data_IF_365882044476
#
_entry.id   IF_365882044476
#
_cell.length_a   1.000
_cell.length_b   1.000
_cell.length_c   1.000
_cell.angle_alpha   90.00
_cell.angle_beta   90.00
_cell.angle_gamma   90.00
#
_symmetry.space_group_name_H-M   'P 1'
#
loop_
_entity.id
_entity.type
_entity.pdbx_description
1 polymer ?
#
# COMPACT_ATOMS: atom_id res chain seq x y z
N UNK A 1 -33.93 26.95 -26.56
CA UNK A 1 -33.58 26.90 -24.97
C UNK A 1 -32.79 25.89 -24.53
N UNK A 2 -31.77 26.05 -24.30
CA UNK A 2 -31.36 24.49 -23.91
C UNK A 2 -30.58 24.83 -22.27
N UNK A 3 -31.35 23.74 -21.99
CA UNK A 3 -30.92 23.02 -20.19
C UNK A 3 -29.64 22.37 -20.54
N UNK A 4 -28.86 23.18 -20.59
CA UNK A 4 -27.41 22.40 -19.48
C UNK A 4 -27.51 22.30 -18.37
N UNK A 5 -27.84 21.13 -17.62
CA UNK A 5 -27.33 20.33 -16.24
C UNK A 5 -25.47 20.22 -16.48
N UNK A 6 -25.00 21.12 -15.20
CA UNK A 6 -24.11 21.34 -14.91
C UNK A 6 -24.28 21.59 -13.88
N UNK A 7 -23.85 19.51 -12.94
CA UNK A 7 -24.04 19.21 -11.65
C UNK A 7 -22.43 18.62 -11.69
N UNK A 8 -21.57 19.95 -11.30
CA UNK A 8 -20.58 19.69 -10.56
C UNK A 8 -19.95 18.98 -9.56
N UNK A 9 -19.73 18.35 -9.56
CA UNK A 9 -18.84 17.69 -8.19
C UNK A 9 -18.72 18.35 -6.89
N UNK A 10 -18.75 19.40 -6.19
CA UNK A 10 -18.31 19.40 -4.88
C UNK A 10 -17.83 18.65 -4.41
N UNK A 11 -16.92 18.29 -4.26
CA UNK A 11 -16.45 17.30 -3.46
C UNK A 11 -16.23 17.58 -1.87
N UNK A 12 -16.83 17.18 -1.19
CA UNK A 12 -17.43 18.30 0.36
C UNK A 12 -16.35 17.97 1.22
N UNK A 13 -15.42 19.22 1.45
CA UNK A 13 -13.98 19.41 2.52
C UNK A 13 -14.94 18.83 4.03
N UNK A 14 -14.40 18.09 4.45
CA UNK A 14 -14.69 18.28 6.04
C UNK A 14 -14.76 18.68 7.17
N UNK A 15 -15.60 19.05 8.01
CA UNK A 15 -15.61 20.15 8.59
C UNK A 15 -14.68 19.87 9.75
N UNK A 16 -13.53 20.29 9.78
CA UNK A 16 -12.58 20.39 11.06
C UNK A 16 -12.87 19.69 12.44
N UNK A 17 -13.74 19.47 13.02
CA UNK A 17 -14.54 19.32 13.97
C UNK A 17 -14.86 17.64 13.66
N UNK A 18 -15.48 17.38 12.27
CA UNK A 18 -15.76 15.61 12.37
C UNK A 18 -14.13 14.96 12.24
N UNK A 19 -13.64 15.69 11.43
CA UNK A 19 -11.51 15.00 11.99
C UNK A 19 -11.78 15.22 13.24
N UNK A 20 -11.66 15.79 14.24
CA UNK A 20 -11.66 15.56 15.72
C UNK A 20 -11.36 14.07 16.22
N UNK A 21 -12.77 13.71 15.38
CA UNK A 21 -13.56 12.34 15.97
C UNK A 21 -12.47 10.97 15.46
N UNK A 22 -11.67 11.08 14.12
CA UNK A 22 -11.27 10.05 14.31
C UNK A 22 -9.64 9.92 14.63
N UNK A 23 -9.33 8.97 15.59
CA UNK A 23 -7.93 9.19 15.99
C UNK A 23 -7.23 8.20 15.07
N UNK A 24 -5.62 9.11 14.27
CA UNK A 24 -4.81 8.50 13.56
C UNK A 24 -3.82 8.68 13.37
N UNK A 25 -2.76 8.13 12.92
CA UNK A 25 -1.47 8.58 13.33
C UNK A 25 -1.30 9.41 12.09
N UNK A 26 -0.74 10.39 12.53
CA UNK A 26 -0.33 11.57 11.55
C UNK A 26 1.23 12.20 11.77
N UNK A 27 2.44 11.80 10.54
CA UNK A 27 3.57 12.22 10.73
C UNK A 27 3.59 13.36 9.54
N UNK A 28 4.71 14.20 9.83
CA UNK A 28 4.82 15.50 8.95
C UNK A 28 6.12 15.67 8.81
N UNK A 29 6.08 16.44 7.58
CA UNK A 29 8.00 16.25 6.39
C UNK A 29 7.62 17.60 6.07
N UNK A 30 8.99 18.42 5.66
CA UNK A 30 9.19 19.86 4.81
C UNK A 30 9.65 19.30 3.50
N UNK A 31 8.74 19.54 2.57
CA UNK A 31 8.85 19.96 1.31
C UNK A 31 9.48 21.40 0.53
N UNK A 32 10.40 21.02 0.08
CA UNK A 32 10.84 22.45 -1.18
C UNK A 32 9.88 22.28 -1.92
N UNK A 33 9.12 22.91 -2.29
CA UNK A 33 8.16 23.18 -3.34
C UNK A 33 8.71 23.87 -4.85
N UNK A 34 8.74 23.31 -6.23
CA UNK A 34 8.69 23.92 -7.28
C UNK A 34 8.14 24.71 -8.24
N UNK A 35 6.64 24.52 -7.90
CA UNK A 35 5.68 25.11 -8.19
C UNK A 35 4.87 25.92 -6.97
N UNK A 36 4.49 26.95 -7.17
CA UNK A 36 3.53 27.26 -6.18
C UNK A 36 1.76 27.38 -6.21
N UNK A 37 1.58 27.50 -7.88
CA UNK A 37 0.79 28.00 -8.94
C UNK A 37 -0.79 27.05 -8.03
N UNK A 38 -2.09 27.92 -7.86
CA UNK A 38 -3.40 27.18 -7.55
C UNK A 38 -3.62 26.52 -8.33
N UNK A 39 -4.43 25.17 -8.59
CA UNK A 39 -4.84 23.96 -9.39
C UNK A 39 -3.45 23.38 -10.56
N UNK A 40 -2.48 23.53 -10.26
CA UNK A 40 -1.88 22.25 -10.74
C UNK A 40 -1.21 21.45 -9.64
N UNK A 41 -0.66 20.17 -10.13
CA UNK A 41 -0.94 19.16 -9.10
C UNK A 41 1.27 19.98 -8.45
N UNK A 42 1.07 19.52 -7.30
CA UNK A 42 2.03 20.21 -6.25
C UNK A 42 3.66 19.35 -6.79
N UNK A 43 4.46 19.90 -7.19
CA UNK A 43 5.40 19.21 -7.44
C UNK A 43 6.53 19.87 -6.30
N UNK A 44 7.64 18.76 -5.44
CA UNK A 44 8.86 18.97 -5.11
C UNK A 44 10.34 18.77 -5.28
N UNK A 45 11.30 19.30 -4.57
CA UNK A 45 12.40 18.86 -4.93
C UNK A 45 13.07 17.74 -3.96
N UNK A 46 13.13 16.47 -4.25
CA UNK A 46 13.29 15.06 -3.94
C UNK A 46 14.85 15.00 -3.14
N UNK A 47 14.60 14.01 -1.73
CA UNK A 47 16.21 14.07 -1.10
C UNK A 47 17.59 13.50 -2.47
N UNK A 48 17.00 13.84 -3.41
CA UNK A 48 17.88 12.91 -4.42
C UNK A 48 18.76 14.27 -5.33
N UNK A 49 17.54 15.35 -4.56
CA UNK A 49 17.58 16.65 -5.75
C UNK A 49 17.22 16.75 -6.78
N UNK A 50 16.00 15.85 -7.36
CA UNK A 50 15.49 15.48 -8.49
C UNK A 50 13.72 16.09 -8.23
N UNK A 51 13.31 16.79 -9.34
CA UNK A 51 11.62 16.85 -8.93
C UNK A 51 10.75 15.89 -8.94
N UNK A 52 9.87 15.82 -8.21
CA UNK A 52 9.07 14.48 -7.69
C UNK A 52 7.57 15.09 -7.48
N UNK A 53 6.92 14.07 -7.27
CA UNK A 53 5.33 14.47 -6.92
C UNK A 53 5.05 14.15 -5.16
N UNK A 54 4.44 14.79 -4.53
CA UNK A 54 4.38 14.42 -3.08
C UNK A 54 4.56 13.07 -2.43
N UNK A 55 4.04 12.27 -3.15
CA UNK A 55 3.84 10.84 -2.96
C UNK A 55 5.11 9.87 -3.05
N UNK A 56 6.13 10.41 -3.95
CA UNK A 56 7.09 10.14 -4.40
C UNK A 56 8.54 10.36 -2.97
N UNK A 57 8.04 11.87 -2.90
CA UNK A 57 8.83 12.40 -1.63
C UNK A 57 8.65 11.60 -0.26
N UNK A 58 7.08 11.33 -0.31
CA UNK A 58 6.87 9.89 0.77
C UNK A 58 7.54 9.04 0.60
N UNK A 59 8.08 8.46 -0.62
CA UNK A 59 8.43 7.32 -0.72
C UNK A 59 10.12 7.05 -0.30
N UNK A 60 10.54 8.50 -0.87
CA UNK A 60 11.54 8.64 -0.53
C UNK A 60 12.01 8.75 1.03
N UNK A 61 11.23 9.72 1.86
CA UNK A 61 11.57 9.94 3.26
C UNK A 61 11.17 8.51 3.56
N UNK A 62 10.60 7.49 3.37
CA UNK A 62 10.17 6.13 4.60
C UNK A 62 11.28 5.36 4.13
N UNK A 63 11.98 5.41 2.48
CA UNK A 63 13.19 4.84 2.25
C UNK A 63 14.38 4.88 3.57
N UNK A 64 14.66 6.55 3.90
CA UNK A 64 16.04 6.79 3.91
C UNK A 64 15.79 7.63 5.20
N UNK A 65 14.87 8.35 5.69
CA UNK A 65 14.42 8.97 7.01
C UNK A 65 13.59 8.80 7.83
N UNK A 66 12.50 7.67 7.92
CA UNK A 66 11.34 7.33 8.27
C UNK A 66 12.07 7.29 10.08
N UNK A 67 11.82 7.35 10.97
CA UNK A 67 12.61 7.14 12.39
C UNK A 67 11.53 5.72 12.83
N UNK A 68 12.48 4.95 13.66
CA UNK A 68 11.72 3.48 14.00
C UNK A 68 11.83 3.65 15.61
N UNK A 69 10.56 3.47 16.49
CA UNK A 69 10.75 3.04 17.70
C UNK A 69 11.06 2.50 18.58
N UNK A 70 12.12 2.68 18.03
CA UNK A 70 13.31 1.54 18.47
C UNK A 70 14.35 2.45 19.45
N UNK A 71 14.05 2.44 20.56
CA UNK A 71 14.49 3.55 21.58
C UNK A 71 16.05 2.29 22.59
N UNK A 72 16.96 1.96 21.29
CA UNK A 72 17.99 1.34 21.78
C UNK A 72 18.91 2.65 21.71
N UNK A 73 19.57 2.63 23.38
CA UNK A 73 20.22 3.80 23.61
C UNK A 73 21.23 4.47 22.87
N UNK A 74 21.73 3.68 21.93
CA UNK A 74 22.56 4.67 21.08
C UNK A 74 22.77 3.92 19.67
N UNK A 75 21.79 3.98 18.75
CA UNK A 75 21.00 4.24 17.25
C UNK A 75 19.40 4.53 17.30
N UNK A 76 19.33 5.59 16.86
CA UNK A 76 18.03 5.69 15.69
C UNK A 76 18.29 5.41 14.84
N UNK A 77 18.11 3.90 14.74
CA UNK A 77 17.66 3.34 13.28
C UNK A 77 16.37 3.67 12.77
N UNK A 78 16.67 4.52 11.26
CA UNK A 78 15.61 5.19 9.98
C UNK A 78 15.89 4.31 8.89
N UNK A 79 14.63 4.84 8.92
CA UNK A 79 14.51 4.00 7.14
C UNK A 79 14.30 2.48 6.87
N UNK A 80 14.52 2.09 5.50
CA UNK A 80 14.53 0.45 5.54
C UNK A 80 12.54 0.05 4.78
N UNK A 81 12.43 1.63 4.51
CA UNK A 81 11.30 1.20 3.99
C UNK A 81 11.02 1.47 2.33
N UNK A 82 10.15 -0.06 1.40
CA UNK A 82 10.13 0.28 0.04
C UNK A 82 8.94 -0.20 -0.38
N UNK A 83 8.15 0.61 -0.92
CA UNK A 83 7.13 0.48 -1.67
C UNK A 83 6.67 0.84 -2.87
N UNK A 84 5.27 0.91 -3.18
CA UNK A 84 4.83 1.40 -4.39
C UNK A 84 3.47 2.52 -4.10
N UNK A 85 3.40 3.94 -4.89
CA UNK A 85 2.15 4.11 -5.12
C UNK A 85 1.14 3.39 -6.11
N UNK A 86 0.08 2.81 -5.25
CA UNK A 86 -0.40 2.09 -5.64
C UNK A 86 -2.09 2.46 -5.74
N UNK A 87 -2.71 3.53 -4.58
CA UNK A 87 -3.57 3.89 -4.69
C UNK A 87 -5.16 2.43 -4.28
N UNK A 88 -4.42 1.76 -3.25
CA UNK A 88 -5.06 0.53 -3.20
C UNK A 88 -5.08 -0.58 -4.28
N UNK A 89 -4.61 -0.65 -5.65
CA UNK A 89 -4.10 -1.46 -6.89
C UNK A 89 -3.93 -3.15 -5.92
N UNK A 90 -2.99 -2.74 -5.55
CA UNK A 90 -2.60 -3.82 -4.56
C UNK A 90 -3.71 -4.86 -4.29
N UNK A 91 -4.15 -4.27 -2.89
CA UNK A 91 -5.18 -4.93 -2.22
C UNK A 91 -6.26 -5.21 -3.49
N UNK A 92 -6.94 -4.76 -4.14
CA UNK A 92 -7.53 -5.35 -4.96
C UNK A 92 -7.24 -6.39 -5.79
N UNK A 93 -5.99 -6.25 -6.38
CA UNK A 93 -5.18 -7.31 -6.99
C UNK A 93 -5.65 -8.99 -6.22
N UNK A 94 -4.72 -8.12 -4.55
CA UNK A 94 -5.20 -9.16 -4.05
C UNK A 94 -6.08 -10.54 -3.55
N UNK A 95 -6.91 -9.29 -3.11
CA UNK A 95 -8.91 -9.55 -3.23
C UNK A 95 -9.56 -10.67 -5.14
N UNK A 96 -8.85 -9.85 -5.61
CA UNK A 96 -9.29 -10.30 -6.99
C UNK A 96 -8.74 -11.85 -6.96
N UNK A 97 -7.80 -12.24 -7.08
CA UNK A 97 -6.63 -13.29 -7.07
C UNK A 97 -7.28 -14.44 -5.62
N UNK A 98 -6.79 -14.15 -4.71
CA UNK A 98 -7.51 -15.14 -3.58
C UNK A 98 -8.82 -15.08 -3.45
N UNK A 99 -10.17 -14.29 -4.06
CA UNK A 99 -11.38 -14.74 -4.39
C UNK A 99 -11.93 -15.16 -5.42
N UNK A 100 -10.91 -15.20 -6.44
CA UNK A 100 -11.46 -15.63 -7.88
C UNK A 100 -12.68 -16.79 -8.19
N UNK A 101 -12.39 -18.12 -7.67
CA UNK A 101 -13.11 -18.76 -7.82
C UNK A 101 -15.11 -18.59 -6.93
N UNK A 102 -14.76 -17.22 -6.22
CA UNK A 102 -15.76 -17.08 -4.94
C UNK A 102 -16.48 -15.56 -6.13
N UNK A 103 -15.85 -15.49 -6.88
CA UNK A 103 -15.87 -13.88 -7.58
C UNK A 103 -16.94 -14.25 -8.80
N UNK A 104 -16.37 -15.08 -9.63
CA UNK A 104 -16.97 -15.85 -10.68
C UNK A 104 -17.63 -17.18 -10.36
N UNK A 105 -17.88 -17.26 -9.51
CA UNK A 105 -18.63 -18.57 -8.73
C UNK A 105 -20.16 -18.79 -9.75
N UNK A 106 -20.64 -19.78 -10.52
CA UNK A 106 -21.94 -20.14 -11.31
C UNK A 106 -23.06 -19.77 -10.05
N UNK A 107 -23.72 -18.41 -9.85
CA UNK A 107 -24.75 -17.86 -9.47
C UNK A 107 -25.42 -17.43 -10.22
N UNK A 108 -26.93 -17.97 -10.48
CA UNK A 108 -28.04 -17.75 -11.28
C UNK A 108 -28.22 -16.37 -11.40
N UNK A 109 -28.10 -15.89 -12.89
CA UNK A 109 -28.75 -14.38 -13.39
C UNK A 109 -27.85 -13.08 -12.46
N UNK A 110 -26.68 -13.36 -12.12
CA UNK A 110 -25.58 -12.78 -12.06
C UNK A 110 -24.61 -12.31 -12.96
N UNK A 111 -24.24 -13.60 -14.22
CA UNK A 111 -23.31 -13.39 -15.16
C UNK A 111 -24.64 -13.41 -16.33
N UNK A 112 -24.85 -12.39 -16.94
CA UNK A 112 -26.27 -12.47 -18.47
C UNK A 112 -25.41 -12.53 -19.57
N UNK A 113 -24.43 -11.93 -19.38
CA UNK A 113 -23.12 -12.25 -20.68
C UNK A 113 -22.02 -11.87 -21.03
N UNK A 114 -21.39 -12.71 -21.54
CA UNK A 114 -19.70 -13.11 -22.01
C UNK A 114 -18.38 -12.23 -21.80
N UNK A 115 -18.89 -10.91 -21.88
CA UNK A 115 -18.31 -9.32 -21.39
C UNK A 115 -18.44 -8.93 -20.24
N UNK A 116 -19.00 -9.59 -19.21
CA UNK A 116 -19.00 -8.50 -17.69
C UNK A 116 -17.56 -9.01 -17.32
N UNK A 117 -16.79 -8.09 -16.24
CA UNK A 117 -15.98 -8.01 -15.86
C UNK A 117 -16.45 -8.36 -14.02
N UNK A 118 -17.25 -8.38 -13.87
CA UNK A 118 -18.04 -8.74 -11.98
C UNK A 118 -18.76 -9.20 -12.32
N UNK A 119 -19.69 -9.95 -10.99
CA UNK A 119 -21.07 -10.34 -11.09
C UNK A 119 -21.88 -9.01 -10.91
N UNK A 120 -23.16 -9.15 -11.04
CA UNK A 120 -24.18 -8.16 -10.85
C UNK A 120 -24.32 -7.90 -9.45
N UNK A 121 -23.93 -8.86 -8.92
CA UNK A 121 -24.22 -8.62 -7.70
C UNK A 121 -23.47 -8.36 -6.32
N UNK A 122 -22.61 -7.92 -7.40
CA UNK A 122 -21.08 -6.76 -6.52
C UNK A 122 -21.62 -5.59 -5.37
N UNK A 123 -22.17 -5.33 -6.15
CA UNK A 123 -23.03 -3.54 -6.29
C UNK A 123 -23.59 -4.18 -4.61
N UNK A 124 -23.98 -4.73 -4.28
CA UNK A 124 -25.23 -5.02 -3.17
C UNK A 124 -24.05 -5.91 -2.11
N UNK A 125 -24.01 -5.52 -1.31
CA UNK A 125 -23.07 -6.23 -0.32
C UNK A 125 -23.89 -7.63 -0.13
N UNK A 126 -25.10 -7.36 0.96
CA UNK A 126 -25.58 -8.08 1.68
C UNK A 126 -25.85 -9.13 0.76
N UNK A 127 -26.49 -8.67 -0.47
CA UNK A 127 -26.98 -9.88 -1.58
C UNK A 127 -25.93 -10.80 -2.11
N UNK A 128 -24.85 -10.12 -2.49
CA UNK A 128 -23.39 -10.79 -2.88
C UNK A 128 -23.03 -11.73 -1.42
N UNK A 129 -22.93 -11.65 -0.34
CA UNK A 129 -22.13 -12.44 0.44
C UNK A 129 -23.00 -13.28 0.76
N UNK A 130 -25.16 -13.27 0.71
CA UNK A 130 -25.84 -14.31 1.22
C UNK A 130 -25.52 -15.30 0.08
N UNK A 131 -25.65 -15.02 -1.18
CA UNK A 131 -25.57 -15.95 -2.70
C UNK A 131 -24.28 -16.64 -2.46
N UNK A 132 -22.89 -16.11 -1.88
CA UNK A 132 -22.08 -16.94 -1.56
C UNK A 132 -21.29 -17.13 -0.80
N UNK A 133 -21.70 -17.04 0.60
CA UNK A 133 -22.02 -17.21 2.17
C UNK A 133 -20.95 -18.53 3.17
N UNK A 134 -21.11 -19.38 1.89
CA UNK A 134 -20.32 -20.70 2.38
C UNK A 134 -18.89 -20.65 1.74
N UNK A 135 -18.96 -20.47 0.33
CA UNK A 135 -17.76 -19.77 -0.55
C UNK A 135 -16.65 -19.16 0.07
N UNK A 136 -17.21 -18.10 0.51
CA UNK A 136 -16.57 -17.06 1.64
C UNK A 136 -15.93 -16.94 2.79
N UNK A 137 -17.19 -18.05 3.86
CA UNK A 137 -16.47 -18.65 4.94
C UNK A 137 -15.39 -19.16 4.64
N UNK A 138 -15.38 -20.31 3.66
CA UNK A 138 -14.65 -21.14 3.38
C UNK A 138 -12.92 -20.75 3.19
N UNK A 139 -13.17 -19.71 2.00
CA UNK A 139 -11.58 -19.18 1.50
C UNK A 139 -11.37 -18.53 2.62
N UNK A 140 -11.81 -17.86 3.49
CA UNK A 140 -11.66 -17.12 4.87
C UNK A 140 -11.09 -17.97 5.40
N UNK A 141 -11.87 -19.06 5.96
CA UNK A 141 -10.78 -20.24 7.16
C UNK A 141 -9.89 -20.73 5.96
N UNK A 142 -9.85 -21.45 5.09
CA UNK A 142 -8.54 -21.40 3.99
C UNK A 142 -7.52 -21.08 4.77
N UNK A 143 -7.39 -19.37 4.28
CA UNK A 143 -6.60 -18.60 4.39
C UNK A 143 -6.33 -18.62 5.95
N UNK A 144 -6.83 -18.12 6.65
CA UNK A 144 -6.82 -17.96 8.29
C UNK A 144 -5.86 -19.13 8.82
N UNK A 145 -7.00 -20.41 8.89
CA UNK A 145 -6.36 -21.29 9.91
C UNK A 145 -5.84 -22.54 9.18
N UNK A 146 -6.35 -23.19 7.80
CA UNK A 146 -5.97 -24.09 7.01
C UNK A 146 -4.52 -24.14 6.10
N UNK A 147 -4.41 -23.30 5.70
CA UNK A 147 -3.81 -23.10 4.44
C UNK A 147 -1.79 -22.33 5.50
N UNK A 148 -1.22 -23.13 5.36
CA UNK A 148 0.40 -22.23 5.77
C UNK A 148 0.85 -20.84 4.98
N UNK A 149 1.56 -20.43 4.84
CA UNK A 149 2.13 -19.64 4.31
C UNK A 149 2.86 -20.26 2.64
N UNK A 150 3.41 -21.00 2.52
CA UNK A 150 3.67 -21.53 1.22
C UNK A 150 2.37 -21.87 0.65
N UNK A 151 1.74 -22.52 1.45
CA UNK A 151 0.26 -23.27 0.15
C UNK A 151 -0.57 -22.10 0.17
N UNK A 152 -0.48 -20.64 1.35
CA UNK A 152 -0.90 -19.50 0.24
C UNK A 152 -0.53 -18.95 -1.04
N UNK A 153 0.97 -18.87 -0.68
CA UNK A 153 1.41 -18.28 -1.79
C UNK A 153 1.42 -18.88 -3.22
N UNK A 154 1.57 -19.92 -2.72
CA UNK A 154 1.22 -20.89 -3.94
C UNK A 154 0.10 -21.25 -4.28
N UNK A 155 -1.03 -20.85 -3.97
CA UNK A 155 -2.17 -21.12 -4.37
C UNK A 155 -2.64 -19.76 -5.24
N UNK A 156 -1.44 -18.35 -4.39
CA UNK A 156 -1.78 -17.35 -5.26
C UNK A 156 -1.15 -17.33 -6.61
N UNK A 157 0.22 -17.71 -6.75
CA UNK A 157 0.88 -17.66 -8.10
C UNK A 157 0.26 -18.55 -9.02
N UNK A 158 -0.67 -20.02 -8.40
CA UNK A 158 -1.51 -20.75 -9.21
C UNK A 158 -2.49 -20.29 -10.13
N UNK A 159 -2.93 -19.46 -9.26
CA UNK A 159 -4.27 -18.27 -9.97
C UNK A 159 -4.11 -17.35 -10.67
N UNK A 160 -2.98 -16.45 -10.25
CA UNK A 160 -2.43 -15.60 -11.25
C UNK A 160 -1.99 -15.63 -12.29
N UNK A 161 -0.73 -17.06 -12.69
CA UNK A 161 -0.86 -17.37 -13.55
C UNK A 161 -1.81 -17.96 -14.91
N UNK A 162 -3.12 -18.75 -13.92
CA UNK A 162 -4.10 -19.21 -14.61
C UNK A 162 -5.18 -18.04 -15.04
N UNK A 163 -4.83 -17.44 -14.89
CA UNK A 163 -6.10 -15.84 -15.13
C UNK A 163 -5.73 -14.94 -15.69
N UNK A 164 -3.92 -14.35 -15.62
CA UNK A 164 -3.35 -13.44 -16.64
C UNK A 164 -3.77 -12.85 -17.61
N UNK A 165 -3.82 -11.73 -17.65
CA UNK A 165 -4.83 -11.16 -18.72
C UNK A 165 -6.16 -11.30 -18.84
N UNK A 166 -6.63 -11.77 -18.22
CA UNK A 166 -8.36 -11.82 -17.95
C UNK A 166 -9.49 -10.76 -17.65
N UNK A 167 -9.56 -9.91 -18.53
CA UNK A 167 -10.74 -8.99 -17.61
C UNK A 167 -11.19 -9.36 -16.46
N UNK A 168 -10.69 -8.25 -15.39
CA UNK A 168 -11.53 -8.23 -14.39
C UNK A 168 -12.15 -6.72 -13.79
N UNK A 169 -12.68 -6.28 -12.91
CA UNK A 169 -12.71 -5.41 -12.52
C UNK A 169 -11.80 -5.20 -10.84
N UNK A 170 -11.70 -6.43 -10.46
CA UNK A 170 -11.05 -7.02 -8.73
C UNK A 170 -9.74 -6.46 -9.26
N UNK A 171 -8.94 -7.15 -10.62
CA UNK A 171 -7.40 -7.16 -11.11
C UNK A 171 -6.74 -5.98 -11.96
N UNK A 172 -6.03 -5.41 -11.80
CA UNK A 172 -5.19 -4.57 -13.20
C UNK A 172 -3.98 -5.72 -12.92
N UNK A 173 -4.02 -6.19 -14.47
CA UNK A 173 -2.67 -7.15 -14.40
C UNK A 173 -1.70 -5.92 -14.98
N UNK A 174 -0.60 -6.39 -14.39
CA UNK A 174 0.79 -5.20 -14.67
C UNK A 174 1.42 -5.27 -15.84
N UNK A 175 2.00 -4.54 -16.13
CA UNK A 175 2.80 -4.88 -17.47
C UNK A 175 4.35 -5.82 -17.17
N UNK A 176 4.82 -5.53 -16.10
CA UNK A 176 6.02 -6.47 -15.51
C UNK A 176 5.28 -7.43 -14.59
N UNK A 177 4.79 -8.42 -15.37
CA UNK A 177 4.11 -9.45 -14.12
C UNK A 177 4.94 -10.41 -13.79
N UNK A 178 6.44 -10.45 -13.78
CA UNK A 178 7.17 -11.07 -12.79
C UNK A 178 7.45 -10.21 -11.63
N UNK A 179 8.23 -8.89 -11.54
CA UNK A 179 8.11 -8.02 -10.67
C UNK A 179 7.15 -8.08 -9.79
N UNK A 180 6.22 -7.51 -10.32
CA UNK A 180 5.04 -7.56 -9.55
C UNK A 180 4.29 -8.45 -9.02
N UNK A 181 4.83 -9.67 -9.39
CA UNK A 181 4.38 -11.03 -8.34
C UNK A 181 5.03 -11.14 -7.33
N UNK A 182 6.37 -11.39 -7.31
CA UNK A 182 7.42 -11.25 -6.33
C UNK A 182 6.77 -9.96 -5.19
N UNK A 183 6.55 -8.55 -5.51
CA UNK A 183 5.80 -7.62 -4.54
C UNK A 183 4.68 -8.20 -4.26
N UNK A 184 3.47 -8.75 -4.63
CA UNK A 184 2.65 -9.23 -3.99
C UNK A 184 2.80 -10.20 -3.27
N UNK A 185 4.10 -11.45 -3.36
CA UNK A 185 3.82 -12.17 -2.64
C UNK A 185 4.80 -11.65 -1.04
N UNK A 186 5.27 -10.93 -1.33
CA UNK A 186 5.82 -10.09 -0.21
C UNK A 186 4.80 -9.39 0.74
N UNK A 187 3.82 -8.70 -0.12
CA UNK A 187 2.98 -8.54 0.72
C UNK A 187 2.24 -9.00 1.29
N UNK A 188 1.74 -10.44 0.50
CA UNK A 188 1.09 -11.51 1.37
C UNK A 188 1.78 -11.87 2.65
N UNK A 189 2.78 -11.99 2.31
CA UNK A 189 3.83 -12.51 3.60
C UNK A 189 3.95 -11.22 4.84
N UNK A 190 3.62 -9.98 4.27
CA UNK A 190 4.15 -9.04 5.38
C UNK A 190 2.97 -8.79 5.87
N UNK A 191 1.60 -9.27 5.56
CA UNK A 191 -0.05 -8.82 5.97
C UNK A 191 0.24 -9.91 6.84
N UNK A 192 0.58 -11.52 6.82
CA UNK A 192 0.36 -12.13 7.48
C UNK A 192 -1.23 -12.67 7.26
N UNK A 193 -1.55 -13.80 7.97
CA UNK A 193 -2.51 -14.94 7.03
C UNK A 193 -3.99 -14.60 8.03
N UNK A 194 -3.86 -13.60 9.28
CA UNK A 194 -5.06 -12.94 10.19
C UNK A 194 -5.48 -12.20 9.47
N UNK A 195 -4.84 -11.02 9.25
CA UNK A 195 -4.79 -9.70 8.99
C UNK A 195 -5.55 -9.78 7.32
N UNK A 196 -4.72 -10.72 6.74
CA UNK A 196 -5.46 -10.94 5.23
C UNK A 196 -6.59 -11.95 4.95
N UNK A 197 -7.24 -12.54 6.15
CA UNK A 197 -8.29 -12.96 6.20
C UNK A 197 -9.19 -11.72 6.65
N UNK A 198 -9.08 -11.35 7.26
CA UNK A 198 -10.14 -10.09 7.89
C UNK A 198 -10.43 -8.95 6.79
N UNK A 199 -9.61 -8.21 5.76
CA UNK A 199 -9.19 -7.71 4.87
C UNK A 199 -10.12 -8.52 3.27
N UNK A 200 -10.03 -9.86 3.29
CA UNK A 200 -10.77 -10.56 2.19
C UNK A 200 -12.32 -10.51 2.95
N UNK A 201 -12.77 -10.69 3.82
CA UNK A 201 -13.77 -10.77 4.72
C UNK A 201 -14.29 -9.32 4.63
N UNK A 202 -13.95 -7.98 5.02
CA UNK A 202 -14.37 -6.78 5.00
C UNK A 202 -14.43 -6.37 2.84
N UNK A 203 -13.83 -6.87 2.75
CA UNK A 203 -13.69 -6.79 1.22
C UNK A 203 -14.84 -7.19 0.06
N UNK A 204 -15.07 -9.00 0.99
CA UNK A 204 -16.38 -9.32 0.76
C UNK A 204 -17.80 -8.94 1.04
N UNK A 205 -17.82 -8.38 2.03
CA UNK A 205 -19.11 -7.83 3.24
C UNK A 205 -19.28 -6.38 3.16
N UNK A 206 -18.64 -5.16 3.20
CA UNK A 206 -18.64 -3.91 3.02
C UNK A 206 -19.33 -3.59 2.22
N UNK A 207 -19.91 -2.96 2.41
CA UNK A 207 -20.83 -1.80 1.76
C UNK A 207 -19.84 -0.90 0.65
N UNK A 208 -19.44 -0.23 1.81
CA UNK A 208 -18.10 0.73 1.35
C UNK A 208 -17.52 0.67 0.03
N UNK A 209 -16.68 -0.66 -0.04
CA UNK A 209 -15.76 -1.29 -0.34
C UNK A 209 -17.06 -1.73 -2.37
N UNK A 210 -17.79 -1.90 -1.91
CA UNK A 210 -18.71 -2.15 -2.98
C UNK A 210 -19.21 -1.69 -3.79
N UNK A 211 -19.23 -0.23 -2.78
CA UNK A 211 -19.91 1.16 -3.76
C UNK A 211 -18.76 1.86 -4.11
N UNK A 212 -17.85 1.92 -3.49
CA UNK A 212 -16.47 3.00 -3.61
C UNK A 212 -15.26 2.06 -3.41
N UNK A 213 -14.39 2.18 -4.20
CA UNK A 213 -13.38 1.63 -4.13
C UNK A 213 -12.35 2.15 -4.09
N UNK A 214 -12.59 3.24 -3.78
CA UNK A 214 -11.95 5.10 -3.91
C UNK A 214 -11.50 5.05 -2.39
N UNK A 215 -10.37 5.76 -1.84
CA UNK A 215 -9.85 6.00 -0.46
C UNK A 215 -8.78 5.11 -0.02
N UNK A 216 -9.00 4.05 -0.85
CA UNK A 216 -7.42 3.80 -0.52
C UNK A 216 -6.42 3.75 -0.30
N UNK A 217 -5.32 3.93 0.77
CA UNK A 217 -4.47 4.45 1.40
C UNK A 217 -3.15 4.83 0.00
N UNK A 218 -2.82 5.90 -0.92
CA UNK A 218 -2.16 5.80 -1.63
C UNK A 218 -0.63 5.39 -2.01
N UNK A 219 0.00 5.07 -0.90
CA UNK A 219 1.33 4.19 -0.24
C UNK A 219 1.21 3.01 0.17
N UNK A 220 1.80 1.61 -0.47
CA UNK A 220 1.63 0.59 0.12
C UNK A 220 3.40 0.18 0.75
N UNK A 221 3.94 0.26 2.10
CA UNK A 221 4.85 0.25 1.76
C UNK A 221 5.10 -1.73 2.68
N UNK A 222 6.72 -2.00 2.78
CA UNK A 222 7.43 -2.96 3.19
C UNK A 222 8.75 -2.80 3.58
N UNK A 223 8.65 -3.68 4.93
CA UNK A 223 9.81 -3.45 5.39
C UNK A 223 10.43 -4.79 5.78
N UNK A 224 11.34 -4.86 5.29
CA UNK A 224 11.98 -6.52 5.84
C UNK A 224 13.20 -6.79 6.09
N UNK A 225 13.58 -6.53 7.36
CA UNK A 225 14.59 -6.84 8.37
C UNK A 225 15.32 -8.22 7.90
N UNK A 226 16.30 -8.44 7.67
CA UNK A 226 16.91 -9.86 7.53
C UNK A 226 17.81 -9.87 9.07
N UNK A 227 17.39 -10.68 9.79
CA UNK A 227 18.26 -10.85 11.12
C UNK A 227 19.62 -11.38 10.93
N UNK A 228 20.59 -11.16 11.34
CA UNK A 228 22.22 -11.59 11.47
C UNK A 228 21.90 -12.73 12.63
N UNK A 229 22.50 -14.07 12.04
CA UNK A 229 22.77 -14.97 13.59
C UNK A 229 23.51 -14.18 14.17
N UNK A 230 23.96 -14.14 15.98
CA UNK A 230 24.77 -13.45 16.64
C UNK A 230 25.64 -13.95 16.55
N UNK A 231 26.36 -14.84 15.65
CA UNK A 231 27.50 -15.78 15.87
C UNK A 231 28.54 -16.02 14.81
N UNK A 232 27.38 -15.47 13.46
CA UNK A 232 28.41 -15.08 12.41
C UNK A 232 29.37 -14.15 11.81
N UNK A 233 30.18 -13.93 12.02
CA UNK A 233 31.00 -12.88 11.40
C UNK A 233 31.80 -12.74 9.89
N UNK A 234 31.17 -13.76 9.14
CA UNK A 234 30.68 -13.54 8.11
C UNK A 234 29.72 -12.23 7.47
N UNK A 235 30.03 -11.51 6.12
CA UNK A 235 29.07 -10.74 6.14
C UNK A 235 27.59 -11.49 5.02
N UNK A 236 26.56 -10.87 5.27
CA UNK A 236 25.39 -12.07 4.22
C UNK A 236 26.35 -11.37 2.72
N UNK A 237 27.09 -12.71 2.01
CA UNK A 237 26.91 -12.12 0.95
C UNK A 237 26.95 -13.43 0.18
N UNK A 238 26.16 -12.68 -1.31
CA UNK A 238 25.57 -12.35 -1.67
C UNK A 238 24.25 -12.68 -2.40
N UNK A 239 23.53 -13.43 -1.58
CA UNK A 239 21.78 -14.05 -1.87
C UNK A 239 21.28 -12.67 -1.92
N UNK A 240 20.97 -11.85 -1.02
CA UNK A 240 19.88 -11.23 -1.35
C UNK A 240 20.47 -9.48 -1.30
N UNK A 241 19.72 -8.52 -2.07
CA UNK A 241 20.25 -7.06 -2.10
C UNK A 241 19.73 -6.74 -0.84
N UNK A 242 20.53 -5.92 0.12
CA UNK A 242 20.12 -5.77 1.42
C UNK A 242 20.34 -4.11 1.48
N UNK A 243 20.28 -3.24 2.05
CA UNK A 243 20.09 -1.53 1.68
C UNK A 243 21.40 -1.56 3.10
N UNK A 244 21.32 -0.01 2.88
CA UNK A 244 22.16 0.76 4.21
C UNK A 244 21.86 0.38 5.55
N UNK A 245 20.19 -0.23 5.51
CA UNK A 245 19.46 0.08 7.07
C UNK A 245 19.58 -1.41 7.62
N UNK A 246 20.30 -2.15 7.09
CA UNK A 246 20.23 -3.98 7.15
C UNK A 246 18.63 -4.79 6.59
N UNK A 247 17.89 -4.16 5.94
CA UNK A 247 16.54 -4.09 5.38
C UNK A 247 16.79 -4.74 4.02
N UNK A 248 15.92 -5.79 3.26
CA UNK A 248 16.07 -5.71 1.67
C UNK A 248 15.85 -5.06 1.04
N UNK A 249 16.25 -4.79 -0.13
CA UNK A 249 15.76 -3.87 -1.28
C UNK A 249 15.01 -4.33 -1.81
N UNK A 250 13.74 -4.16 -1.45
CA UNK A 250 12.56 -4.87 -2.21
C UNK A 250 12.49 -4.60 -3.47
N UNK A 251 12.59 -3.36 -4.20
CA UNK A 251 12.72 -3.07 -5.34
C UNK A 251 13.56 -3.98 -6.17
N UNK A 252 15.21 -3.97 -5.61
CA UNK A 252 15.93 -4.79 -6.43
C UNK A 252 15.60 -6.32 -6.60
N UNK A 253 15.25 -6.68 -5.43
CA UNK A 253 14.95 -8.50 -5.10
C UNK A 253 13.92 -8.41 -6.52
N UNK A 254 12.88 -7.69 -6.48
CA UNK A 254 11.47 -7.99 -6.83
C UNK A 254 12.30 -7.68 -8.78
N UNK A 255 13.20 -6.88 -9.05
CA UNK A 255 13.97 -6.74 -10.42
C UNK A 255 12.78 -4.92 -10.85
N UNK A 256 12.45 -4.38 -9.60
CA UNK A 256 11.44 -3.30 -9.75
C UNK A 256 12.68 -1.99 -10.33
N UNK A 257 12.10 -1.39 -11.25
CA UNK A 257 13.22 0.24 -11.27
C UNK A 257 12.64 0.96 -10.28
N UNK A 258 14.06 1.30 -9.52
CA UNK A 258 13.51 2.28 -8.44
C UNK A 258 13.10 3.75 -9.10
N UNK A 259 13.13 4.04 -10.24
CA UNK A 259 13.48 5.38 -10.43
C UNK A 259 12.13 5.28 -11.51
N UNK A 260 11.35 4.26 -11.85
CA UNK A 260 9.63 4.11 -12.28
C UNK A 260 9.13 4.22 -11.08
N UNK A 261 9.07 3.60 -9.87
CA UNK A 261 8.33 4.23 -8.99
C UNK A 261 8.22 5.57 -8.36
N UNK A 262 8.87 6.42 -8.50
CA UNK A 262 9.33 8.00 -8.47
C UNK A 262 9.38 8.67 -9.57
N UNK A 263 8.78 8.13 -11.10
CA UNK A 263 8.31 9.22 -11.99
C UNK A 263 7.48 8.54 -13.08
N UNK A 264 6.00 8.74 -12.93
CA UNK A 264 5.14 8.79 -13.92
C UNK A 264 4.34 7.50 -13.84
N UNK A 265 2.91 7.68 -13.73
CA UNK A 265 2.08 7.03 -13.65
C UNK A 265 2.08 5.75 -15.02
N UNK A 266 2.01 4.74 -14.15
CA UNK A 266 1.80 3.60 -15.04
C UNK A 266 1.44 3.62 -16.75
N UNK A 267 2.83 4.13 -17.69
CA UNK A 267 2.75 3.69 -18.94
C UNK A 267 3.59 2.53 -19.72
N UNK A 268 2.91 2.13 -20.16
CA UNK A 268 3.73 0.63 -21.00
C UNK A 268 5.11 0.82 -20.98
N UNK A 269 6.20 0.07 -20.40
CA UNK A 269 7.26 0.18 -21.34
C UNK A 269 7.12 -0.77 -22.26
N UNK A 270 7.72 -0.41 -23.45
CA UNK A 270 7.82 -0.98 -24.76
C UNK A 270 9.24 -2.01 -24.43
N UNK A 271 9.17 -3.35 -24.57
CA UNK A 271 9.99 -4.47 -24.19
C UNK A 271 11.30 -3.97 -25.09
N UNK A 272 12.38 -3.86 -24.50
CA UNK A 272 13.50 -3.62 -25.02
C UNK A 272 14.40 -4.64 -25.66
N UNK A 273 13.98 -5.16 -26.63
CA UNK A 273 14.34 -6.13 -27.46
C UNK A 273 15.59 -6.13 -27.76
N UNK A 274 16.92 -7.07 -27.29
CA UNK A 274 18.08 -6.52 -27.73
C UNK A 274 18.08 -6.61 -29.29
N UNK A 275 19.50 -6.44 -29.95
CA UNK A 275 19.93 -6.52 -31.13
C UNK A 275 19.73 -7.83 -32.00
N UNK A 276 19.29 -9.08 -31.61
CA UNK A 276 18.87 -10.34 -32.12
C UNK A 276 17.73 -10.52 -32.03
N UNK A 277 16.47 -10.10 -30.99
CA UNK A 277 15.28 -10.25 -30.85
C UNK A 277 15.27 -11.36 -30.32
N UNK A 278 16.20 -11.61 -29.10
CA UNK A 278 15.50 -13.00 -28.47
C UNK A 278 15.61 -12.76 -26.74
N UNK A 279 14.55 -13.47 -26.37
CA UNK A 279 14.98 -13.59 -24.92
C UNK A 279 16.28 -14.34 -24.52
N UNK A 280 17.06 -13.65 -23.80
CA UNK A 280 18.38 -13.81 -23.10
C UNK A 280 18.11 -15.28 -22.47
N UNK A 281 18.38 -16.74 -22.19
CA UNK A 281 18.14 -18.16 -21.94
C UNK A 281 18.41 -18.01 -20.02
N UNK A 282 19.02 -16.81 -20.00
CA UNK A 282 19.37 -16.54 -18.14
C UNK A 282 18.34 -16.45 -17.10
N UNK A 283 17.53 -15.90 -18.00
CA UNK A 283 16.09 -15.31 -16.83
C UNK A 283 15.54 -16.55 -16.69
N UNK A 284 15.54 -17.78 -17.07
CA UNK A 284 14.33 -18.88 -16.49
C UNK A 284 14.58 -19.26 -15.97
N UNK A 285 15.56 -19.68 -14.50
CA UNK A 285 15.75 -20.62 -13.63
C UNK A 285 15.20 -19.99 -11.74
N UNK A 286 14.48 -19.21 -11.62
CA UNK A 286 14.22 -18.63 -10.54
C UNK A 286 12.67 -18.54 -10.51
N UNK A 287 11.64 -19.51 -10.90
CA UNK A 287 10.09 -19.23 -10.66
C UNK A 287 9.97 -17.87 -9.33
N UNK A 288 9.26 -16.86 -9.44
CA UNK A 288 9.00 -15.93 -8.69
C UNK A 288 8.59 -16.47 -6.78
N UNK A 289 8.09 -17.56 -6.76
CA UNK A 289 7.53 -18.38 -5.57
C UNK A 289 8.61 -18.81 -4.99
N UNK A 290 9.64 -19.41 -5.61
CA UNK A 290 10.51 -20.01 -4.87
C UNK A 290 11.90 -19.03 -4.62
N UNK A 291 12.06 -17.97 -5.13
CA UNK A 291 12.68 -16.55 -4.68
C UNK A 291 12.40 -16.13 -3.55
N UNK A 292 11.04 -15.94 -2.88
CA UNK A 292 9.87 -15.18 -1.85
C UNK A 292 10.12 -16.51 -1.11
N UNK A 293 9.95 -17.78 -0.83
CA UNK A 293 9.91 -19.40 -0.80
C UNK A 293 11.31 -19.16 0.14
N UNK A 294 12.41 -19.21 -0.60
CA UNK A 294 13.26 -19.22 -0.24
C UNK A 294 14.04 -17.69 1.26
N UNK A 295 13.48 -16.84 0.98
CA UNK A 295 13.97 -15.58 1.70
C UNK A 295 13.48 -16.09 2.92
N UNK A 296 11.83 -16.41 2.98
CA UNK A 296 11.28 -16.90 4.28
C UNK A 296 12.03 -17.70 5.01
N UNK A 297 11.87 -18.55 4.64
CA UNK A 297 12.50 -20.26 4.84
C UNK A 297 13.77 -19.92 5.90
N UNK A 298 14.49 -19.16 5.35
CA UNK A 298 16.02 -18.66 6.37
C UNK A 298 15.83 -18.02 7.66
N UNK A 299 14.18 -18.47 8.51
CA UNK A 299 13.39 -18.29 9.52
C UNK A 299 13.77 -16.95 9.98
N UNK A 300 14.98 -16.17 10.05
CA UNK A 300 15.68 -14.82 9.99
C UNK A 300 15.17 -13.53 9.76
N UNK A 301 13.52 -13.50 9.30
CA UNK A 301 12.92 -11.96 9.09
C UNK A 301 11.94 -11.50 9.90
N UNK A 302 12.03 -10.43 9.80
CA UNK A 302 10.87 -9.26 10.16
C UNK A 302 10.14 -8.79 8.69
N UNK A 303 9.08 -9.24 8.21
CA UNK A 303 8.46 -8.28 7.48
C UNK A 303 7.47 -7.11 8.08
N UNK A 304 6.86 -6.68 8.01
CA UNK A 304 6.76 -5.42 8.25
C UNK A 304 5.89 -5.06 7.34
N UNK A 305 3.92 -4.20 7.45
CA UNK A 305 3.11 -3.41 6.28
C UNK A 305 3.01 -2.23 6.86
N UNK A 306 3.58 -0.82 6.34
CA UNK A 306 2.94 -0.01 6.40
C UNK A 306 1.55 0.90 5.66
N UNK A 307 0.55 1.42 5.79
CA UNK A 307 -0.01 2.05 4.74
C UNK A 307 -0.15 3.63 5.15
N UNK A 308 -0.07 4.08 3.98
CA UNK A 308 0.18 5.88 4.01
C UNK A 308 -0.84 6.58 3.36
N UNK A 309 -1.76 7.33 3.72
CA UNK A 309 -2.22 8.63 2.88
C UNK A 309 -1.50 9.42 2.61
N UNK A 310 -0.93 10.30 1.66
CA UNK A 310 0.06 11.38 1.16
C UNK A 310 -0.85 12.52 0.70
N UNK A 311 -0.41 13.67 1.62
CA UNK A 311 -1.29 14.93 1.83
C UNK A 311 -0.28 15.96 1.66
N UNK A 312 -0.40 16.60 0.33
CA UNK A 312 0.11 17.88 0.20
C UNK A 312 -0.56 19.26 1.10
N UNK A 313 0.61 20.37 0.78
CA UNK A 313 0.25 21.32 1.79
C UNK A 313 -0.79 21.91 2.18
N UNK A 314 -2.00 21.36 1.09
CA UNK A 314 -3.16 22.06 1.12
C UNK A 314 -4.46 21.07 0.78
N UNK A 315 -3.71 20.10 1.34
CA UNK A 315 -4.81 19.07 1.01
C UNK A 315 -5.34 18.32 2.02
N UNK A 316 -6.80 17.76 2.19
CA UNK A 316 -7.16 17.35 3.12
C UNK A 316 -7.38 16.06 2.93
N UNK A 317 -7.67 14.91 4.50
CA UNK A 317 -8.45 13.77 3.69
C UNK A 317 -9.69 14.24 4.00
N UNK A 318 -10.72 13.29 2.96
CA UNK A 318 -12.26 12.72 2.85
C UNK A 318 -12.39 12.04 3.84
N UNK A 319 -13.86 11.76 4.12
CA UNK A 319 -14.40 10.85 4.63
C UNK A 319 -14.34 9.69 4.51
N UNK A 320 -13.88 9.41 3.29
CA UNK A 320 -13.70 7.87 2.80
C UNK A 320 -12.55 7.55 3.39
N UNK A 321 -11.40 8.44 3.34
CA UNK A 321 -9.82 8.57 3.62
C UNK A 321 -9.68 8.14 5.11
N UNK A 322 -10.67 8.84 5.95
CA UNK A 322 -10.65 8.99 7.08
C UNK A 322 -11.45 7.47 7.31
N UNK A 323 -12.28 7.06 7.04
CA UNK A 323 -12.60 5.58 7.39
C UNK A 323 -11.45 4.37 6.92
N UNK A 324 -11.13 4.13 6.12
CA UNK A 324 -10.14 3.57 5.70
C UNK A 324 -9.35 3.29 6.26
N UNK A 325 -8.58 4.58 7.09
CA UNK A 325 -7.64 4.19 8.17
C UNK A 325 -7.86 3.91 9.41
N UNK A 326 -9.38 4.39 9.94
CA UNK A 326 -9.85 3.28 10.61
C UNK A 326 -10.09 2.03 10.68
N UNK A 327 -10.43 1.27 9.19
CA UNK A 327 -10.75 0.64 9.12
C UNK A 327 -9.47 -0.52 9.42
N UNK A 328 -8.31 0.02 8.70
CA UNK A 328 -6.85 -0.83 8.84
C UNK A 328 -6.75 -1.10 9.82
N UNK A 329 -6.52 0.10 10.40
CA UNK A 329 -5.73 -0.17 12.09
C UNK A 329 -6.75 -0.77 13.08
N UNK A 330 -7.79 -0.76 13.20
CA UNK A 330 -8.77 -1.11 14.21
C UNK A 330 -9.86 -2.39 13.61
N UNK A 331 -9.61 -2.82 12.93
CA UNK A 331 -10.85 -3.85 12.24
C UNK A 331 -9.90 -4.88 11.72
N UNK A 332 -8.93 -4.32 10.60
CA UNK A 332 -7.68 -5.38 9.96
C UNK A 332 -6.50 -5.50 10.55
N UNK A 333 -6.23 -4.63 11.38
CA UNK A 333 -4.77 -4.95 12.20
C UNK A 333 -4.00 -4.35 11.45
N UNK A 334 -3.55 -3.73 10.34
CA UNK A 334 -2.77 -2.63 9.68
C UNK A 334 -2.55 -1.66 10.05
N UNK A 335 -1.14 -1.33 9.79
CA UNK A 335 -0.49 0.06 10.00
C UNK A 335 -0.46 0.93 8.99
N UNK A 336 -1.59 1.84 9.55
CA UNK A 336 -2.09 2.76 8.72
C UNK A 336 -2.27 4.02 8.95
N UNK A 337 -1.39 5.25 8.14
CA UNK A 337 -1.01 6.65 8.80
C UNK A 337 -1.34 7.58 7.63
N UNK A 338 -1.21 8.75 8.10
CA UNK A 338 -0.99 9.83 6.88
C UNK A 338 0.25 10.54 6.97
N UNK A 339 0.67 10.67 6.13
CA UNK A 339 2.28 11.25 5.85
C UNK A 339 1.43 13.58 5.34
N UNK A 340 2.04 14.09 5.84
CA UNK A 340 1.42 15.46 5.36
C UNK A 340 2.79 16.63 5.23
N UNK A 341 2.94 16.89 3.56
CA UNK A 341 4.01 17.15 3.56
C UNK A 341 3.78 19.04 3.93
N UNK A 342 4.38 19.43 4.26
CA UNK A 342 4.38 21.34 4.88
C UNK A 342 5.75 21.57 4.25
N UNK A 343 4.86 22.96 3.50
CA UNK A 343 5.88 23.67 3.60
C UNK A 343 7.08 24.53 4.28
N UNK A 344 8.52 25.21 3.92
CA UNK A 344 9.13 25.27 5.12
C UNK A 344 8.36 26.37 5.36
N UNK A 345 7.78 27.80 5.10
CA UNK A 345 7.16 28.82 5.53
C UNK A 345 6.32 28.20 6.71
N UNK A 346 5.21 26.94 6.67
CA UNK A 346 4.37 26.72 6.88
C UNK A 346 4.92 25.92 8.51
N UNK A 347 5.85 25.10 8.08
CA UNK A 347 6.74 24.24 8.91
C UNK A 347 7.34 25.78 10.31
N UNK A 348 8.04 26.43 9.35
CA UNK A 348 9.14 28.04 10.78
C UNK A 348 7.73 28.58 11.25
N UNK A 349 6.66 29.04 10.74
CA UNK A 349 5.66 29.21 11.82
C UNK A 349 5.40 28.40 12.64
N UNK A 350 4.78 27.55 12.36
CA UNK A 350 4.27 26.21 13.21
C UNK A 350 5.86 25.90 14.35
N UNK A 351 6.86 25.87 14.10
CA UNK A 351 7.82 26.05 15.14
C UNK A 351 8.03 26.81 15.48
N UNK A 352 7.52 28.17 15.60
CA UNK A 352 8.15 29.16 16.22
C UNK A 352 6.76 29.21 17.28
N UNK A 353 5.21 29.13 16.82
CA UNK A 353 4.40 29.00 17.39
C UNK A 353 4.29 27.73 18.92
N UNK A 354 4.94 26.56 18.34
CA UNK A 354 5.12 25.91 19.43
C UNK A 354 6.41 26.04 20.24
N UNK A 355 7.58 26.83 19.74
CA UNK A 355 8.24 27.12 21.12
C UNK A 355 7.91 28.46 21.89
N UNK A 356 7.01 29.05 21.92
CA UNK A 356 6.42 30.32 22.16
C UNK A 356 5.39 29.49 23.31
N UNK A 357 4.79 28.32 23.05
CA UNK A 357 3.22 27.44 23.86
C UNK A 357 4.82 26.52 25.07
N UNK A 358 5.54 26.58 24.95
CA UNK A 358 6.84 26.14 25.51
C UNK A 358 7.07 26.88 26.57
N UNK A 359 7.62 28.12 25.99
CA UNK A 359 7.93 29.43 27.07
C UNK A 359 6.79 30.29 28.31
N UNK A 360 5.14 30.01 27.63
CA UNK A 360 4.78 30.66 28.56
C UNK A 360 4.38 29.73 29.78
N UNK A 361 4.36 30.29 30.65
CA UNK A 361 4.27 29.81 32.29
C UNK A 361 2.76 29.15 32.39
N UNK A 362 3.14 27.85 32.56
CA UNK A 362 1.72 27.61 33.12
C UNK A 362 1.12 27.82 34.10
N UNK A 363 -0.08 28.21 33.99
CA UNK A 363 -1.18 28.45 34.37
C UNK A 363 -1.43 27.87 35.84
N UNK A 364 -1.14 28.46 37.08
CA UNK A 364 -1.05 27.29 38.24
C UNK A 364 -3.08 27.28 38.32
N UNK A 365 -3.71 26.04 38.56
CA UNK A 365 -4.68 26.28 39.19
C UNK A 365 -4.97 26.78 40.58
N UNK A 366 -5.41 27.46 40.78
CA UNK A 366 -6.02 28.18 41.76
C UNK A 366 -7.28 27.04 42.26
N UNK A 367 -6.90 26.20 42.60
CA UNK A 367 -7.89 25.07 44.20
C UNK A 367 -8.80 26.08 44.28
N UNK A 368 -9.74 26.29 44.21
CA UNK A 368 -10.91 26.95 44.61
C UNK A 368 -11.48 26.06 46.05
N UNK A 369 -11.07 26.22 47.13
CA UNK A 369 -11.15 25.63 48.56
C UNK A 369 -12.91 25.84 48.70
#
# INVERSE_FOLDING_TARGET
MGVNDDGEDEEKTVPLETQASFDYRQDRIVGRPLNRQTGEKSRFVGYDDEPCTVEQLGLQYYRDHHPLNVVSKEIVKTGGWYGVHSEGSVFRNLFGVLMWDVLYACIPDVFQTPFQSAPLDFGYADVFYENRRDLIEKRIAQVKDEWTMEKLLAAFVTRWDSEFGKVSRFVHWPSDDVASLKFHLLTLAAIGRSELASLLRYMATSKEFHQAQNGLPDLLLLRIELSRPENDPLPLSPRWPIDCHDCLNVHSFCGMDERLNMNEKTCSSTALLDENGMLSEEKLDALPLNDVLQLLQNGNHVARLKLVEVKGPRDRLSVKQLLWLQIFNEEIGLDASMLHVEEPEIYAKRKKKEGIAKLAPKKRHKRRK
#
